data_IF_962915068834
#
_entry.id   IF_962915068834
#
_cell.length_a   1.000
_cell.length_b   1.000
_cell.length_c   1.000
_cell.angle_alpha   90.00
_cell.angle_beta   90.00
_cell.angle_gamma   90.00
#
_symmetry.space_group_name_H-M   'P 1'
#
loop_
_entity.id
_entity.type
_entity.pdbx_description
1 polymer ?
#
# COMPACT_ATOMS: atom_id res chain seq x y z
N UNK A 1 47.14 -22.55 -27.07
CA UNK A 1 47.75 -23.89 -26.89
C UNK A 1 46.83 -24.85 -26.09
N UNK A 2 46.05 -25.56 -26.21
CA UNK A 2 46.54 -26.81 -27.13
C UNK A 2 45.23 -27.76 -27.49
N UNK A 3 44.48 -28.27 -28.27
CA UNK A 3 43.45 -28.73 -29.03
C UNK A 3 43.74 -30.06 -28.49
N UNK A 4 42.99 -31.05 -27.85
CA UNK A 4 43.22 -32.54 -28.31
C UNK A 4 41.59 -33.11 -28.90
N UNK A 5 41.59 -33.34 -29.66
CA UNK A 5 40.05 -34.38 -30.21
C UNK A 5 40.62 -35.81 -30.21
N UNK A 6 39.86 -36.44 -29.57
CA UNK A 6 39.52 -38.02 -29.82
C UNK A 6 38.73 -38.64 -30.71
N UNK A 7 38.70 -38.83 -32.15
CA UNK A 7 38.03 -40.10 -32.59
C UNK A 7 38.00 -41.66 -32.26
N UNK A 8 37.03 -42.48 -32.09
CA UNK A 8 37.82 -43.40 -32.28
C UNK A 8 36.37 -44.53 -32.82
N UNK A 9 37.15 -45.27 -34.02
CA UNK A 9 36.25 -45.62 -35.41
C UNK A 9 35.73 -47.15 -34.77
N UNK A 10 34.98 -47.55 -35.73
CA UNK A 10 34.24 -48.65 -36.14
C UNK A 10 34.65 -50.10 -35.66
N UNK A 11 34.18 -51.01 -35.55
CA UNK A 11 35.17 -52.21 -35.96
C UNK A 11 33.65 -53.03 -36.05
N UNK A 12 33.50 -53.55 -36.52
CA UNK A 12 32.62 -54.45 -37.90
C UNK A 12 32.82 -56.18 -37.22
N UNK A 13 32.55 -56.86 -36.81
CA UNK A 13 32.75 -58.63 -36.98
C UNK A 13 31.37 -59.08 -36.86
N UNK A 14 31.04 -59.94 -38.02
CA UNK A 14 30.10 -60.62 -39.08
C UNK A 14 30.81 -62.06 -38.27
N UNK A 15 29.60 -62.95 -37.74
CA UNK A 15 30.11 -64.29 -37.91
C UNK A 15 28.72 -64.94 -38.18
N UNK A 16 28.47 -65.33 -39.34
CA UNK A 16 27.30 -66.29 -39.51
C UNK A 16 27.52 -67.93 -39.31
N UNK A 17 26.40 -68.36 -38.77
CA UNK A 17 26.92 -69.54 -38.06
C UNK A 17 25.46 -70.63 -38.73
N UNK A 18 25.38 -70.32 -39.87
CA UNK A 18 23.60 -71.34 -39.85
C UNK A 18 23.94 -73.07 -38.80
N UNK A 19 22.58 -72.77 -38.28
CA UNK A 19 21.71 -74.55 -37.79
C UNK A 19 20.39 -74.43 -38.25
N UNK A 20 19.91 -74.83 -39.03
CA UNK A 20 18.54 -74.93 -39.39
C UNK A 20 17.77 -76.34 -38.73
N UNK A 21 17.20 -75.72 -38.03
CA UNK A 21 16.34 -76.73 -37.29
C UNK A 21 15.19 -76.95 -37.32
N UNK A 22 13.94 -77.24 -37.90
CA UNK A 22 12.79 -77.24 -38.42
C UNK A 22 11.91 -77.94 -37.36
N UNK A 23 12.03 -77.02 -36.19
CA UNK A 23 10.56 -77.40 -35.06
C UNK A 23 9.26 -76.21 -35.95
N UNK A 24 8.29 -77.28 -35.97
CA UNK A 24 7.33 -76.36 -36.23
C UNK A 24 6.30 -76.50 -34.41
N UNK A 25 6.78 -75.13 -34.22
CA UNK A 25 6.07 -74.88 -32.84
C UNK A 25 4.63 -73.57 -33.38
N UNK A 26 3.79 -73.74 -33.24
CA UNK A 26 2.25 -72.88 -33.36
C UNK A 26 2.71 -71.25 -32.75
N UNK A 27 2.55 -70.45 -33.75
CA UNK A 27 2.46 -69.14 -33.50
C UNK A 27 1.29 -69.11 -32.65
N UNK A 28 1.18 -69.14 -31.29
CA UNK A 28 0.15 -68.09 -30.60
C UNK A 28 1.38 -66.66 -30.77
N UNK A 29 -0.41 -65.91 -31.53
CA UNK A 29 0.17 -64.56 -31.96
C UNK A 29 -0.26 -63.89 -30.12
N UNK A 30 0.85 -63.82 -29.75
CA UNK A 30 1.01 -62.50 -28.78
C UNK A 30 -0.42 -62.16 -28.95
N UNK A 31 -1.60 -62.01 -28.49
CA UNK A 31 -2.53 -61.12 -28.29
C UNK A 31 -2.11 -59.86 -27.66
N UNK A 32 -2.00 -58.30 -28.46
CA UNK A 32 -1.58 -57.35 -27.75
C UNK A 32 -2.63 -57.09 -27.27
N UNK A 33 -2.88 -56.98 -26.13
CA UNK A 33 -4.03 -56.13 -25.38
C UNK A 33 -3.94 -54.70 -25.77
N UNK A 34 -4.96 -54.09 -26.49
CA UNK A 34 -4.39 -52.72 -26.29
C UNK A 34 -5.52 -52.40 -25.09
N UNK A 35 -4.74 -50.96 -24.30
CA UNK A 35 -5.52 -50.45 -23.54
C UNK A 35 -6.95 -49.60 -23.88
N UNK A 36 -7.55 -49.83 -22.91
CA UNK A 36 -9.11 -49.21 -23.36
C UNK A 36 -9.04 -48.77 -22.13
N UNK A 37 -9.08 -46.82 -21.92
CA UNK A 37 -9.32 -45.79 -21.21
C UNK A 37 -10.78 -45.07 -21.45
N UNK A 38 -11.39 -44.81 -20.20
CA UNK A 38 -12.45 -44.52 -19.59
C UNK A 38 -12.77 -43.34 -20.74
N UNK A 39 -14.03 -43.29 -21.24
CA UNK A 39 -14.38 -42.35 -22.48
C UNK A 39 -14.41 -41.06 -21.85
N UNK A 40 -15.43 -40.53 -20.62
CA UNK A 40 -15.28 -39.82 -20.26
C UNK A 40 -14.39 -39.04 -18.79
N UNK A 41 -13.86 -37.64 -18.81
CA UNK A 41 -13.09 -37.61 -18.03
C UNK A 41 -13.79 -36.83 -16.32
N UNK A 42 -13.84 -37.72 -15.43
CA UNK A 42 -14.26 -37.15 -14.35
C UNK A 42 -13.90 -35.10 -13.89
N UNK A 43 -14.78 -34.35 -14.13
CA UNK A 43 -14.62 -32.74 -13.72
C UNK A 43 -15.50 -32.37 -12.11
N UNK A 44 -14.74 -32.38 -11.53
CA UNK A 44 -15.45 -31.93 -9.94
C UNK A 44 -14.39 -30.97 -8.83
N UNK A 45 -15.29 -30.51 -8.06
CA UNK A 45 -14.95 -29.48 -7.12
C UNK A 45 -14.59 -30.37 -5.94
N UNK A 46 -13.28 -30.28 -4.92
CA UNK A 46 -13.06 -30.72 -3.63
C UNK A 46 -12.86 -30.07 -2.51
N UNK A 47 -12.98 -30.21 -1.49
CA UNK A 47 -12.81 -29.15 -0.18
C UNK A 47 -11.78 -29.81 0.59
N UNK A 48 -10.95 -29.24 0.75
CA UNK A 48 -9.45 -29.38 1.70
C UNK A 48 -10.37 -30.31 3.07
N UNK A 49 -9.16 -31.48 3.05
CA UNK A 49 -9.76 -32.35 4.57
C UNK A 49 -10.82 -33.20 4.30
N UNK A 50 -11.03 -33.03 2.77
CA UNK A 50 -12.13 -34.04 2.15
C UNK A 50 -11.44 -35.05 1.74
N UNK A 51 -12.71 -36.44 1.73
CA UNK A 51 -12.23 -37.23 0.68
C UNK A 51 -13.41 -37.72 -0.74
N UNK A 52 -12.90 -37.81 -1.76
CA UNK A 52 -13.73 -38.13 -2.88
C UNK A 52 -13.54 -39.76 -3.08
N UNK A 53 -14.19 -39.99 -4.45
CA UNK A 53 -13.70 -41.51 -4.92
C UNK A 53 -13.78 -41.31 -6.30
N UNK A 54 -13.34 -41.79 -6.92
CA UNK A 54 -12.37 -42.25 -8.88
C UNK A 54 -12.66 -43.73 -8.78
N UNK A 55 -13.51 -43.73 -10.04
CA UNK A 55 -13.90 -44.75 -10.27
C UNK A 55 -13.58 -44.93 -11.88
N UNK A 56 -13.10 -46.33 -11.99
CA UNK A 56 -12.69 -46.18 -13.78
C UNK A 56 -12.47 -47.97 -13.68
N UNK A 57 -13.10 -48.41 -15.25
CA UNK A 57 -12.19 -50.15 -15.72
C UNK A 57 -10.89 -49.92 -16.44
N UNK A 58 -10.17 -51.29 -15.74
CA UNK A 58 -8.73 -50.86 -16.84
C UNK A 58 -9.04 -52.78 -17.19
N UNK A 59 -8.72 -52.75 -18.81
CA UNK A 59 -8.41 -54.06 -19.21
C UNK A 59 -7.14 -54.64 -18.92
N UNK A 60 -6.10 -53.81 -18.25
CA UNK A 60 -4.42 -54.70 -17.74
C UNK A 60 -4.34 -53.79 -16.92
N UNK A 61 -3.11 -54.39 -16.28
CA UNK A 61 -2.50 -53.52 -14.77
C UNK A 61 -1.81 -52.10 -15.07
N UNK A 62 -2.41 -51.71 -14.12
CA UNK A 62 -2.34 -50.10 -14.32
C UNK A 62 -1.81 -49.48 -13.52
N UNK A 63 -1.46 -48.31 -13.77
CA UNK A 63 -0.59 -47.04 -12.69
C UNK A 63 -1.85 -45.82 -12.87
N UNK A 64 -1.95 -45.24 -11.49
CA UNK A 64 -2.99 -43.77 -11.43
C UNK A 64 -1.70 -42.79 -11.11
N UNK A 65 -1.27 -41.80 -11.41
CA UNK A 65 -0.64 -40.47 -10.82
C UNK A 65 -1.48 -39.51 -10.99
N UNK A 66 -1.36 -38.97 -9.44
CA UNK A 66 -2.02 -37.21 -9.26
C UNK A 66 -0.64 -36.45 -9.63
N UNK A 67 -0.97 -35.16 -10.22
CA UNK A 67 -0.56 -33.98 -10.69
C UNK A 67 0.39 -33.25 -9.74
N UNK A 68 -0.30 -33.36 -8.01
CA UNK A 68 -0.36 -32.42 -7.22
C UNK A 68 -0.24 -33.25 -5.66
N UNK A 69 0.30 -32.87 -4.63
CA UNK A 69 1.09 -33.27 -3.48
C UNK A 69 -0.28 -33.34 -2.68
N UNK A 70 -1.25 -32.81 -2.73
CA UNK A 70 -2.62 -32.43 -2.16
C UNK A 70 -3.35 -33.19 -2.32
N UNK A 71 -3.58 -34.37 -2.99
CA UNK A 71 -4.33 -35.25 -3.68
C UNK A 71 -4.00 -36.67 -3.51
N UNK A 72 -4.01 -37.46 -2.57
CA UNK A 72 -3.63 -38.53 -2.01
C UNK A 72 -4.08 -39.94 -2.56
N UNK A 73 -3.61 -40.89 -2.86
CA UNK A 73 -4.64 -42.16 -2.80
C UNK A 73 -4.66 -42.92 -1.30
N UNK A 74 -5.44 -43.39 -1.10
CA UNK A 74 -5.55 -44.15 0.27
C UNK A 74 -4.41 -44.69 0.76
N UNK A 75 -3.08 -45.52 -0.47
CA UNK A 75 -1.52 -45.67 0.35
C UNK A 75 -1.10 -44.41 1.14
N UNK A 76 -1.22 -42.93 0.95
CA UNK A 76 -1.16 -41.83 1.58
C UNK A 76 0.31 -40.94 0.71
N UNK A 77 0.32 -41.94 -1.03
CA UNK A 77 1.12 -41.73 -2.15
C UNK A 77 0.13 -41.14 -2.95
N UNK A 78 1.03 -40.16 -3.78
CA UNK A 78 0.54 -39.17 -5.17
C UNK A 78 0.75 -40.52 -6.38
N UNK A 79 1.27 -41.79 -6.26
CA UNK A 79 0.77 -42.70 -7.37
C UNK A 79 0.24 -44.00 -6.54
N UNK A 80 -0.63 -44.88 -7.72
CA UNK A 80 -1.16 -46.01 -7.09
C UNK A 80 -1.29 -47.35 -8.50
N UNK A 81 -0.60 -48.14 -7.88
CA UNK A 81 -1.35 -49.13 -9.01
C UNK A 81 -2.06 -50.57 -8.71
N UNK A 82 -2.29 -51.13 -9.90
CA UNK A 82 -3.23 -52.32 -9.44
C UNK A 82 -3.30 -53.02 -10.65
N UNK A 83 -4.31 -54.21 -11.07
CA UNK A 83 -4.30 -55.15 -11.53
C UNK A 83 -5.77 -55.21 -12.82
N UNK A 84 -5.77 -55.68 -14.07
CA UNK A 84 -7.08 -55.14 -14.36
C UNK A 84 -8.13 -55.39 -13.67
N UNK A 85 -9.51 -55.13 -13.88
CA UNK A 85 -11.01 -54.83 -13.74
C UNK A 85 -11.36 -53.71 -13.08
N UNK A 86 -12.80 -53.49 -12.38
CA UNK A 86 -13.22 -52.74 -12.04
C UNK A 86 -12.12 -51.91 -10.97
N UNK A 87 -12.12 -50.54 -10.97
CA UNK A 87 -11.41 -49.78 -10.02
C UNK A 87 -12.38 -49.05 -9.35
N UNK A 88 -12.33 -48.50 -7.84
CA UNK A 88 -12.44 -47.85 -6.77
C UNK A 88 -11.66 -47.27 -6.18
N UNK A 89 -10.90 -46.00 -6.00
CA UNK A 89 -9.72 -45.56 -4.99
C UNK A 89 -10.56 -44.35 -4.51
N UNK A 90 -10.03 -44.64 -2.91
CA UNK A 90 -10.62 -43.44 -2.38
C UNK A 90 -9.74 -42.49 -2.20
N UNK A 91 -9.63 -40.60 -2.22
CA UNK A 91 -8.53 -40.02 -2.20
C UNK A 91 -8.93 -38.88 -1.17
N UNK A 92 -7.88 -39.07 -0.98
CA UNK A 92 -7.30 -37.37 -0.08
C UNK A 92 -7.28 -36.60 -0.31
N UNK A 93 -8.27 -34.96 0.11
CA UNK A 93 -7.71 -34.09 -0.29
C UNK A 93 -6.63 -32.67 1.06
N UNK A 94 -5.26 -33.02 1.13
CA UNK A 94 -5.26 -32.67 2.24
C UNK A 94 -5.01 -30.70 2.00
N UNK A 95 -4.23 -30.33 3.29
CA UNK A 95 -3.94 -29.17 2.87
C UNK A 95 -2.47 -28.82 2.80
N UNK A 96 -1.90 -29.61 1.92
CA UNK A 96 -0.42 -29.45 1.28
C UNK A 96 -0.60 -28.34 0.77
N UNK A 97 0.29 -27.59 0.58
CA UNK A 97 0.58 -26.45 -0.88
C UNK A 97 -0.86 -25.38 -0.65
N UNK A 98 -1.55 -25.49 0.27
CA UNK A 98 -3.03 -24.43 -0.23
C UNK A 98 -2.47 -23.24 -0.21
N UNK A 99 -3.04 -22.44 -1.17
CA UNK A 99 -2.51 -21.33 -1.04
C UNK A 99 -3.84 -20.37 -1.07
N UNK A 100 -4.28 -19.17 -1.73
CA UNK A 100 -5.16 -18.59 -1.71
C UNK A 100 -5.80 -18.37 -3.05
N UNK A 101 -4.72 -18.94 -3.95
CA UNK A 101 -5.24 -19.63 -5.33
C UNK A 101 -5.86 -20.65 -5.52
N UNK A 102 -7.00 -20.81 -6.51
CA UNK A 102 -7.50 -21.87 -7.12
C UNK A 102 -6.36 -23.17 -7.13
N UNK A 103 -6.49 -24.53 -7.27
CA UNK A 103 -5.37 -25.45 -7.54
C UNK A 103 -6.36 -26.41 -8.38
N UNK A 104 -5.73 -26.83 -9.35
CA UNK A 104 -6.07 -28.20 -10.14
C UNK A 104 -4.93 -29.56 -10.09
N UNK A 105 -5.48 -30.59 -10.00
CA UNK A 105 -5.56 -31.69 -9.92
C UNK A 105 -5.31 -32.74 -11.09
N UNK A 106 -4.42 -33.13 -11.49
CA UNK A 106 -4.72 -34.13 -12.69
C UNK A 106 -4.77 -35.30 -12.43
N UNK A 107 -5.43 -36.79 -12.80
CA UNK A 107 -5.70 -37.99 -12.39
C UNK A 107 -5.39 -38.74 -13.98
N UNK A 108 -3.98 -38.87 -13.80
CA UNK A 108 -3.25 -39.44 -15.08
C UNK A 108 -3.46 -41.51 -14.54
N UNK A 109 -3.90 -42.00 -15.65
CA UNK A 109 -4.14 -43.53 -15.24
C UNK A 109 -2.80 -43.95 -16.68
N UNK A 110 -2.32 -44.47 -16.55
CA UNK A 110 -1.16 -45.63 -17.55
C UNK A 110 -1.48 -46.49 -17.37
N UNK A 111 -1.56 -47.28 -18.65
CA UNK A 111 -1.81 -49.27 -19.10
C UNK A 111 -0.95 -49.15 -20.32
N UNK A 112 -0.08 -50.35 -20.17
CA UNK A 112 1.22 -50.12 -20.73
C UNK A 112 1.90 -49.18 -20.87
N UNK A 113 2.29 -49.03 -22.59
CA UNK A 113 2.99 -47.73 -23.06
C UNK A 113 2.24 -46.35 -22.88
N UNK A 114 0.65 -46.10 -22.88
CA UNK A 114 -0.36 -44.78 -23.04
C UNK A 114 -0.60 -44.32 -21.76
N UNK A 115 -0.94 -43.74 -21.77
CA UNK A 115 -1.46 -42.66 -20.67
C UNK A 115 -2.49 -41.75 -21.18
N UNK A 116 -3.66 -41.36 -20.29
CA UNK A 116 -4.95 -40.69 -20.04
C UNK A 116 -4.91 -39.74 -19.24
N UNK A 117 -5.58 -38.35 -18.99
CA UNK A 117 -6.19 -37.86 -17.54
C UNK A 117 -7.52 -38.50 -17.79
N UNK A 118 -7.58 -38.81 -16.62
CA UNK A 118 -9.27 -39.85 -16.36
C UNK A 118 -10.27 -38.87 -15.13
N UNK A 119 -9.25 -37.91 -14.52
CA UNK A 119 -9.99 -37.21 -13.72
C UNK A 119 -9.05 -35.44 -13.66
N UNK A 120 -9.90 -34.56 -13.08
CA UNK A 120 -9.65 -33.43 -12.93
C UNK A 120 -10.01 -32.89 -11.64
N UNK A 121 -9.76 -32.51 -10.48
CA UNK A 121 -10.26 -32.24 -9.35
C UNK A 121 -9.86 -30.55 -8.99
N UNK A 122 -10.63 -29.94 -9.00
CA UNK A 122 -10.31 -28.07 -8.77
C UNK A 122 -10.59 -28.04 -6.88
N UNK A 123 -9.24 -27.66 -6.34
CA UNK A 123 -10.14 -26.93 -5.00
C UNK A 123 -9.59 -25.79 -4.72
N UNK A 124 -10.69 -25.00 -4.49
CA UNK A 124 -10.61 -23.49 -4.06
C UNK A 124 -9.36 -23.47 -3.64
N UNK A 125 -9.02 -21.94 -3.46
CA UNK A 125 -8.32 -21.10 -2.67
C UNK A 125 -9.05 -20.86 -1.64
N UNK A 126 -8.07 -20.75 -0.23
CA UNK A 126 -8.15 -20.23 0.90
C UNK A 126 -8.54 -18.78 0.95
N UNK A 127 -9.23 -18.39 2.19
CA UNK A 127 -9.82 -17.10 2.14
C UNK A 127 -8.78 -16.44 2.10
N UNK A 128 -8.44 -15.19 1.89
CA UNK A 128 -7.08 -14.43 1.83
C UNK A 128 -7.36 -13.51 2.97
N UNK A 129 -6.92 -13.59 4.05
CA UNK A 129 -6.98 -12.82 5.13
C UNK A 129 -5.78 -12.11 5.41
N UNK A 130 -5.80 -10.70 6.33
CA UNK A 130 -4.52 -9.69 6.58
C UNK A 130 -5.47 -9.71 7.93
N UNK A 131 -4.22 -9.47 9.15
CA UNK A 131 -4.22 -9.43 10.62
C UNK A 131 -3.47 -8.43 10.94
N UNK A 132 -3.66 -7.95 11.90
CA UNK A 132 -2.85 -7.29 13.05
C UNK A 132 -1.73 -8.39 14.05
N UNK A 133 -1.23 -7.62 14.90
CA UNK A 133 0.00 -8.61 15.72
C UNK A 133 -0.84 -9.22 16.29
N UNK A 134 -1.88 -8.73 16.64
CA UNK A 134 -3.39 -9.69 17.76
C UNK A 134 -3.75 -10.88 17.39
N UNK A 135 -3.46 -10.89 15.62
CA UNK A 135 -4.76 -11.48 15.41
C UNK A 135 -5.66 -11.56 15.09
N UNK A 136 -6.21 -9.82 14.82
CA UNK A 136 -7.36 -9.18 14.48
C UNK A 136 -7.47 -9.01 13.03
N UNK A 137 -8.05 -9.44 12.54
CA UNK A 137 -8.26 -9.17 10.99
C UNK A 137 -9.27 -7.89 10.54
N UNK A 138 -8.28 -6.67 9.58
CA UNK A 138 -8.39 -5.91 9.17
C UNK A 138 -9.69 -5.77 8.03
N UNK A 139 -10.97 -5.23 7.68
CA UNK A 139 -11.56 -5.21 7.47
C UNK A 139 -12.80 -4.41 7.63
N UNK A 140 -14.16 -3.75 7.83
CA UNK A 140 -14.90 -3.25 8.07
C UNK A 140 -15.22 -2.48 9.33
N UNK A 141 -14.71 -3.98 10.25
CA UNK A 141 -15.31 -3.64 12.02
C UNK A 141 -13.63 -3.26 12.03
N UNK A 142 -13.11 -3.32 11.87
CA UNK A 142 -11.41 -3.21 12.43
C UNK A 142 -10.72 -2.38 11.06
N UNK A 143 -11.55 -1.35 10.43
CA UNK A 143 -10.39 -0.37 9.64
C UNK A 143 -9.69 0.30 9.89
N UNK A 144 -8.49 0.94 9.01
CA UNK A 144 -7.57 1.61 8.96
C UNK A 144 -7.79 2.90 9.51
N UNK A 145 -7.44 3.63 10.90
CA UNK A 145 -7.60 5.18 11.07
C UNK A 145 -7.04 5.78 11.58
N UNK A 146 -6.54 6.82 10.63
CA UNK A 146 -5.55 7.77 10.41
C UNK A 146 -5.58 9.43 11.47
N UNK A 147 -4.64 9.81 11.88
CA UNK A 147 -5.55 10.86 12.92
C UNK A 147 -4.06 12.02 13.24
N UNK A 148 -4.59 13.11 12.74
CA UNK A 148 -3.85 14.62 13.06
C UNK A 148 -2.62 14.43 14.23
N UNK A 149 -1.43 14.25 14.46
CA UNK A 149 -0.61 14.66 15.50
C UNK A 149 0.51 15.59 15.20
N UNK A 150 0.79 16.43 16.06
CA UNK A 150 2.45 16.99 16.16
C UNK A 150 3.07 16.99 14.41
N UNK A 151 1.82 17.80 14.02
CA UNK A 151 2.15 18.80 12.42
C UNK A 151 2.58 17.61 11.36
N UNK A 152 1.45 16.33 11.30
CA UNK A 152 1.85 15.43 10.32
C UNK A 152 0.65 14.36 10.71
N UNK A 153 0.23 13.75 9.68
CA UNK A 153 -0.69 13.03 9.08
C UNK A 153 0.58 11.23 9.05
N UNK A 154 0.22 10.48 9.91
CA UNK A 154 0.77 9.55 9.61
C UNK A 154 0.39 8.19 10.96
N UNK A 155 0.54 7.28 10.34
CA UNK A 155 -0.20 6.06 11.28
C UNK A 155 0.86 4.46 10.66
N UNK A 156 1.28 4.29 11.74
CA UNK A 156 2.53 2.55 11.18
C UNK A 156 1.26 1.50 11.67
N UNK A 157 1.42 0.25 11.04
CA UNK A 157 0.40 -0.37 11.35
C UNK A 157 1.33 -2.18 10.84
N UNK A 158 0.85 -2.90 11.82
CA UNK A 158 1.51 -4.37 11.86
C UNK A 158 0.74 -4.89 10.32
N UNK A 159 0.85 -5.79 9.90
CA UNK A 159 0.32 -6.55 8.36
C UNK A 159 1.00 -7.92 8.50
N UNK A 160 -0.17 -8.91 9.06
CA UNK A 160 0.33 -10.20 8.53
C UNK A 160 -0.79 -10.69 7.44
N UNK A 161 -0.01 -11.20 6.70
CA UNK A 161 -0.98 -12.01 5.78
C UNK A 161 -0.95 -13.69 5.32
N UNK A 162 -1.86 -14.09 5.32
CA UNK A 162 -1.78 -15.73 4.95
C UNK A 162 -1.15 -15.94 3.77
N UNK A 163 -1.18 -15.27 2.89
CA UNK A 163 -0.43 -15.12 1.65
C UNK A 163 0.53 -14.54 1.65
N UNK A 164 1.92 -14.60 0.59
CA UNK A 164 2.58 -13.46 -0.11
C UNK A 164 2.31 -12.36 -0.77
N UNK A 165 2.60 -11.24 0.06
CA UNK A 165 1.35 -9.88 -0.61
C UNK A 165 2.51 -8.78 -1.21
N UNK A 166 1.75 -8.00 -2.27
CA UNK A 166 2.13 -6.57 -2.06
C UNK A 166 1.14 -5.64 -1.85
N UNK A 167 1.83 -4.20 -2.02
CA UNK A 167 1.03 -3.08 -2.19
C UNK A 167 1.51 -1.88 -2.66
N UNK A 168 0.76 -1.15 -3.74
CA UNK A 168 1.49 -0.45 -5.03
C UNK A 168 0.55 0.86 -4.70
N UNK A 169 1.21 1.99 -5.45
CA UNK A 169 0.97 2.93 -4.94
C UNK A 169 -0.35 3.23 -5.71
N UNK A 170 -0.93 2.49 -7.03
CA UNK A 170 -2.22 2.59 -7.94
C UNK A 170 -3.19 1.62 -7.16
N UNK A 171 -3.12 1.52 -5.87
CA UNK A 171 -3.69 0.50 -4.64
C UNK A 171 -4.46 1.21 -3.71
N UNK A 172 -3.43 2.65 -3.83
CA UNK A 172 -4.30 3.55 -2.48
C UNK A 172 -5.26 4.27 -2.82
N UNK A 173 -5.71 4.79 -1.97
CA UNK A 173 -6.67 6.36 -2.46
C UNK A 173 -5.63 7.22 -2.72
N UNK A 174 -5.75 8.00 -3.84
CA UNK A 174 -5.11 9.79 -4.23
C UNK A 174 -4.44 10.56 -2.57
N UNK A 175 -5.02 10.31 -1.53
CA UNK A 175 -5.10 11.49 -0.60
C UNK A 175 -3.81 10.69 0.20
N UNK A 176 -3.40 9.02 -0.09
CA UNK A 176 -2.89 8.09 1.36
C UNK A 176 -1.55 7.89 0.32
N UNK A 177 -0.62 7.74 1.20
CA UNK A 177 0.36 7.30 0.59
C UNK A 177 1.71 6.39 1.55
N UNK A 178 2.17 5.50 1.13
CA UNK A 178 3.28 4.78 1.31
C UNK A 178 4.71 5.38 1.93
N UNK A 179 4.50 5.60 3.45
CA UNK A 179 6.33 6.34 3.75
C UNK A 179 7.36 6.06 3.43
N UNK A 180 7.94 6.96 2.57
CA UNK A 180 9.51 6.41 2.22
C UNK A 180 10.28 6.25 2.96
N UNK A 181 10.22 6.38 4.45
CA UNK A 181 11.08 6.01 5.25
C UNK A 181 10.64 4.74 6.46
N UNK A 182 10.72 3.57 6.45
CA UNK A 182 10.80 2.58 7.02
C UNK A 182 9.38 1.67 6.54
N UNK A 183 9.29 1.79 5.85
CA UNK A 183 7.75 0.70 5.01
C UNK A 183 8.36 0.01 3.89
N UNK A 184 7.68 -0.99 4.00
CA UNK A 184 7.97 -2.60 3.35
C UNK A 184 6.77 -2.40 1.91
N UNK A 185 6.41 -2.51 0.81
CA UNK A 185 5.50 -2.75 0.09
C UNK A 185 4.90 -3.89 -0.30
N UNK A 186 5.97 -5.00 0.31
CA UNK A 186 5.17 -5.77 0.17
C UNK A 186 5.70 -7.11 1.40
N UNK A 187 5.86 -8.19 1.97
CA UNK A 187 6.07 -9.35 2.68
C UNK A 187 5.82 -10.82 2.28
N UNK A 188 6.12 -11.78 2.92
CA UNK A 188 5.57 -13.12 2.58
C UNK A 188 4.67 -13.84 3.92
N UNK A 189 3.91 -14.68 3.37
CA UNK A 189 2.79 -15.14 4.12
C UNK A 189 3.40 -15.61 5.53
N UNK A 190 2.32 -15.26 6.57
CA UNK A 190 2.62 -15.42 7.88
C UNK A 190 3.63 -14.06 8.48
N UNK A 191 4.54 -13.55 7.89
CA UNK A 191 5.51 -12.49 8.68
C UNK A 191 4.54 -11.15 8.61
N UNK A 192 5.42 -10.57 10.35
CA UNK A 192 4.41 -9.60 10.40
C UNK A 192 5.31 -8.37 10.34
N UNK A 193 5.14 -7.54 8.87
CA UNK A 193 5.37 -6.32 8.04
C UNK A 193 4.97 -5.03 8.97
N UNK A 194 5.95 -3.86 9.22
CA UNK A 194 5.31 -2.53 9.13
C UNK A 194 5.39 -1.88 7.87
N UNK A 195 4.14 -1.41 7.90
CA UNK A 195 4.15 -0.54 7.00
C UNK A 195 3.68 1.15 7.44
N UNK A 196 4.00 2.28 7.11
CA UNK A 196 3.59 3.29 7.35
C UNK A 196 2.66 3.85 6.26
N UNK A 197 1.72 4.38 6.34
CA UNK A 197 0.77 5.58 5.95
C UNK A 197 1.23 7.14 6.30
N UNK A 198 0.55 7.77 4.96
CA UNK A 198 0.77 9.24 5.02
C UNK A 198 -0.34 10.03 4.62
N UNK A 199 -0.95 10.78 5.08
CA UNK A 199 -1.92 11.61 4.22
C UNK A 199 -1.59 12.73 3.57
N UNK A 200 -1.54 13.13 2.71
CA UNK A 200 -0.84 14.31 1.47
C UNK A 200 -1.04 15.63 1.72
N UNK A 201 -0.12 16.25 2.38
CA UNK A 201 -0.86 17.71 2.76
C UNK A 201 -1.87 18.32 2.53
N UNK A 202 -2.34 18.71 1.38
CA UNK A 202 -3.27 19.15 0.51
C UNK A 202 -4.69 18.60 0.65
N UNK A 203 -4.79 17.25 1.37
CA UNK A 203 -6.32 16.74 2.07
C UNK A 203 -6.17 16.98 3.01
N UNK A 204 -5.18 17.29 3.94
CA UNK A 204 -5.62 17.63 5.84
C UNK A 204 -7.03 18.75 5.93
N UNK A 205 -7.35 19.19 5.64
CA UNK A 205 -8.25 20.20 5.88
C UNK A 205 -9.65 19.25 6.14
N UNK A 206 -10.23 18.29 4.94
CA UNK A 206 -11.19 17.85 5.10
C UNK A 206 -10.65 16.51 5.57
N UNK A 207 -11.95 15.38 5.96
CA UNK A 207 -12.44 14.06 6.35
C UNK A 207 -12.22 13.26 4.69
N UNK A 208 -11.52 12.31 5.03
CA UNK A 208 -10.99 11.34 3.99
C UNK A 208 -11.44 9.85 4.02
N UNK A 209 -12.19 9.12 3.25
CA UNK A 209 -11.94 7.92 2.93
C UNK A 209 -11.79 6.89 2.07
N UNK A 210 -11.64 5.26 2.08
CA UNK A 210 -10.87 5.40 0.72
C UNK A 210 -10.89 3.68 1.35
N UNK A 211 -10.22 2.96 0.69
CA UNK A 211 -9.90 1.64 0.58
C UNK A 211 -7.84 1.55 0.44
N UNK A 212 -7.22 0.53 1.20
CA UNK A 212 -5.97 0.21 0.89
C UNK A 212 -6.36 -1.22 0.36
N UNK A 213 -5.73 -1.66 -1.26
CA UNK A 213 -6.08 -2.86 -1.61
C UNK A 213 -4.84 -3.70 -1.27
N UNK A 214 -4.60 -4.93 -0.76
CA UNK A 214 -3.40 -5.55 -0.93
C UNK A 214 -3.48 -6.66 -1.66
N UNK A 215 -2.79 -6.73 -2.27
CA UNK A 215 -2.44 -7.92 -3.73
C UNK A 215 -2.06 -9.40 -3.21
N UNK A 216 -2.39 -10.33 -3.62
CA UNK A 216 -1.50 -11.64 -3.63
C UNK A 216 -0.05 -11.27 -4.74
N UNK A 217 0.60 -11.62 -4.54
CA UNK A 217 2.03 -11.35 -5.48
C UNK A 217 1.87 -12.48 -6.48
N UNK A 218 1.91 -11.70 -8.07
CA UNK A 218 1.58 -12.51 -8.89
C UNK A 218 0.12 -12.91 -9.05
N UNK A 219 -0.60 -12.37 -8.47
CA UNK A 219 -2.27 -13.00 -8.53
C UNK A 219 -3.36 -11.74 -8.35
N UNK A 220 -4.39 -11.93 -9.17
CA UNK A 220 -5.70 -10.84 -8.65
C UNK A 220 -6.27 -11.27 -7.13
N UNK A 221 -6.07 -12.57 -6.85
CA UNK A 221 -6.42 -12.41 -5.63
C UNK A 221 -6.19 -10.82 -4.74
N UNK A 222 -6.82 -10.44 -3.70
CA UNK A 222 -6.80 -9.27 -3.17
C UNK A 222 -7.65 -8.89 -1.73
N UNK A 223 -7.25 -8.47 -0.65
CA UNK A 223 -7.89 -7.64 0.48
C UNK A 223 -8.00 -5.96 0.17
N UNK A 224 -9.44 -6.09 0.41
CA UNK A 224 -9.49 -4.35 0.27
C UNK A 224 -9.84 -3.93 1.53
N UNK A 225 -8.88 -3.30 2.51
CA UNK A 225 -9.19 -2.91 4.04
C UNK A 225 -9.48 -0.98 4.30
N UNK A 226 -10.50 -0.79 4.52
CA UNK A 226 -11.38 0.61 4.67
C UNK A 226 -10.07 1.23 5.54
N UNK A 227 -10.04 2.37 5.15
CA UNK A 227 -9.22 3.58 5.75
C UNK A 227 -9.55 4.78 5.55
N UNK A 228 -9.44 5.76 6.69
CA UNK A 228 -10.32 7.11 7.04
C UNK A 228 -9.03 7.51 7.34
N UNK A 229 -9.46 9.05 7.33
CA UNK A 229 -8.55 10.19 8.21
C UNK A 229 -9.97 11.35 8.25
N UNK A 230 -9.92 11.41 9.52
CA UNK A 230 -11.02 12.50 10.00
C UNK A 230 -10.83 14.25 9.76
N UNK A 231 -9.71 14.34 8.78
CA UNK A 231 -9.08 15.83 8.65
C UNK A 231 -8.43 16.38 9.89
N UNK A 232 -8.04 17.81 9.40
CA UNK A 232 -7.41 18.30 10.94
C UNK A 232 -8.57 18.73 12.16
N UNK A 233 -7.83 18.56 13.36
CA UNK A 233 -9.04 18.65 14.38
C UNK A 233 -9.07 20.63 13.89
N UNK A 234 -10.66 20.71 14.70
CA UNK A 234 -11.07 21.45 14.99
C UNK A 234 -10.02 23.11 15.81
N UNK A 235 -10.14 23.53 15.55
CA UNK A 235 -9.06 24.69 16.22
C UNK A 235 -7.70 24.51 15.81
N UNK A 236 -7.25 23.64 15.05
CA UNK A 236 -5.46 23.29 14.60
C UNK A 236 -5.46 24.16 13.52
N UNK A 237 -4.32 24.92 13.68
CA UNK A 237 -3.85 25.35 12.10
C UNK A 237 -2.74 24.51 11.76
N UNK A 238 -1.68 24.29 10.53
CA UNK A 238 -0.91 24.16 10.05
C UNK A 238 -0.70 25.33 9.10
N UNK A 239 0.53 24.82 8.64
CA UNK A 239 1.34 25.96 7.72
C UNK A 239 2.53 25.09 6.68
N UNK A 240 1.77 24.97 5.27
CA UNK A 240 2.94 24.38 4.40
C UNK A 240 3.66 25.39 3.75
N UNK A 241 4.81 25.39 3.33
CA UNK A 241 5.82 26.21 2.35
C UNK A 241 6.56 26.55 3.31
N UNK A 242 6.31 27.49 4.67
CA UNK A 242 7.12 27.87 5.61
C UNK A 242 7.44 26.88 6.81
N UNK A 243 8.19 26.43 6.70
CA UNK A 243 8.59 25.52 8.22
C UNK A 243 8.07 26.86 9.53
N UNK A 244 7.01 26.25 10.04
CA UNK A 244 6.58 26.05 11.69
C UNK A 244 5.73 27.78 12.20
N UNK A 245 5.62 27.60 12.75
CA UNK A 245 4.36 28.11 14.04
C UNK A 245 4.98 29.26 14.38
N UNK A 246 5.95 29.70 15.20
CA UNK A 246 6.19 30.73 14.99
C UNK A 246 8.01 31.41 15.31
N UNK A 247 7.99 31.57 13.65
CA UNK A 247 9.06 32.26 13.32
C UNK A 247 9.22 33.65 12.86
N UNK A 248 10.58 34.34 13.00
CA UNK A 248 10.79 35.86 12.82
C UNK A 248 11.74 35.48 11.90
N UNK A 249 11.36 36.70 10.62
CA UNK A 249 12.13 36.73 9.58
C UNK A 249 12.97 38.11 9.36
N UNK A 250 13.62 38.05 8.72
CA UNK A 250 14.49 39.95 8.30
C UNK A 250 13.64 39.81 6.78
N UNK A 251 13.11 41.08 6.48
CA UNK A 251 13.25 41.81 5.00
C UNK A 251 13.98 42.67 4.81
N UNK A 252 14.90 42.72 3.58
CA UNK A 252 15.57 43.54 3.30
C UNK A 252 15.16 45.13 3.04
N UNK A 253 15.81 46.38 3.16
CA UNK A 253 15.29 47.73 3.01
C UNK A 253 14.27 47.62 1.93
N UNK A 254 14.63 47.28 0.48
CA UNK A 254 14.47 47.41 -0.43
C UNK A 254 13.04 46.45 -0.85
N UNK A 255 12.62 46.04 0.46
CA UNK A 255 11.56 45.19 0.01
C UNK A 255 11.52 43.94 -0.55
N UNK A 256 12.65 43.09 -1.03
CA UNK A 256 12.61 42.48 -2.50
C UNK A 256 13.05 41.02 -1.66
N UNK A 257 13.64 40.98 -0.65
CA UNK A 257 14.32 39.78 -0.04
C UNK A 257 14.06 39.74 1.15
N UNK A 258 13.55 38.26 1.80
CA UNK A 258 13.51 37.81 3.30
C UNK A 258 14.54 36.68 3.53
N UNK A 259 15.19 36.37 5.04
CA UNK A 259 15.61 35.55 5.25
C UNK A 259 15.37 35.06 6.65
N UNK A 260 15.76 33.53 7.13
CA UNK A 260 15.13 33.63 8.61
C UNK A 260 16.64 34.44 9.56
N UNK A 261 15.71 34.65 10.63
CA UNK A 261 17.18 35.20 11.62
C UNK A 261 18.69 34.80 11.31
N UNK A 262 19.39 35.42 11.46
CA UNK A 262 20.66 35.29 10.83
C UNK A 262 21.29 34.68 10.19
N UNK A 263 20.43 33.56 8.93
CA UNK A 263 21.03 33.50 7.82
C UNK A 263 20.78 33.94 6.51
N UNK A 264 21.82 35.35 6.40
CA UNK A 264 21.44 35.72 5.49
C UNK A 264 22.30 35.32 4.12
N UNK A 265 22.58 33.90 4.10
CA UNK A 265 23.06 32.82 2.85
C UNK A 265 22.19 32.34 2.44
N UNK A 266 20.76 32.41 2.87
CA UNK A 266 19.46 31.92 2.84
C UNK A 266 18.64 32.61 2.34
N UNK A 267 18.88 33.50 1.73
CA UNK A 267 17.83 34.91 1.28
C UNK A 267 17.02 34.61 0.39
N UNK A 268 16.04 34.65 -0.16
CA UNK A 268 14.83 34.38 -0.53
C UNK A 268 14.18 35.36 -1.08
N UNK A 269 13.54 35.30 -2.60
CA UNK A 269 12.76 37.06 -3.00
C UNK A 269 11.43 36.96 -2.50
N UNK A 270 10.77 37.68 -2.58
CA UNK A 270 9.51 38.17 -1.95
C UNK A 270 9.19 37.70 -3.68
N UNK A 271 7.68 36.93 -3.86
CA UNK A 271 6.60 37.20 -3.02
C UNK A 271 7.02 35.96 -2.42
N UNK A 272 6.70 35.57 -0.95
CA UNK A 272 6.36 34.45 -0.27
C UNK A 272 5.32 33.93 -0.19
N UNK A 273 4.85 32.91 -0.36
CA UNK A 273 4.00 31.64 -0.01
C UNK A 273 3.99 30.65 -0.11
N UNK A 274 3.06 30.34 1.24
CA UNK A 274 2.40 29.25 2.04
C UNK A 274 1.53 28.90 1.76
N UNK A 275 0.73 27.90 1.99
CA UNK A 275 -0.48 27.35 2.46
C UNK A 275 -1.05 27.29 3.97
N UNK A 276 -2.07 27.94 3.93
CA UNK A 276 -2.89 27.71 6.03
C UNK A 276 -3.90 26.25 5.64
N UNK A 277 -3.48 25.75 6.35
CA UNK A 277 -4.20 24.27 6.63
C UNK A 277 -4.97 24.39 7.66
N UNK A 278 -6.68 24.61 7.71
CA UNK A 278 -7.34 24.78 8.92
C UNK A 278 -8.35 23.67 8.29
N UNK A 279 -9.19 22.76 8.98
CA UNK A 279 -10.67 22.34 9.23
C UNK A 279 -11.33 22.95 7.97
N UNK A 280 -12.04 22.26 7.10
CA UNK A 280 -12.86 23.06 5.93
C UNK A 280 -12.48 24.27 5.49
N UNK A 281 -11.35 24.36 5.22
CA UNK A 281 -10.74 25.57 5.07
C UNK A 281 -11.20 26.96 6.06
N UNK A 282 -11.34 27.13 7.81
CA UNK A 282 -12.02 27.91 8.08
C UNK A 282 -10.77 28.04 8.86
N UNK A 283 -10.25 29.56 8.19
CA UNK A 283 -9.37 29.89 8.70
C UNK A 283 -9.31 31.69 8.41
N UNK A 284 -8.57 32.59 9.14
CA UNK A 284 -8.59 33.72 9.05
C UNK A 284 -7.01 34.37 9.11
N UNK A 285 -6.51 35.79 8.10
CA UNK A 285 -5.12 35.95 8.38
C UNK A 285 -5.37 37.10 8.68
N UNK A 286 -4.65 37.82 9.97
CA UNK A 286 -4.44 38.93 10.33
C UNK A 286 -2.90 39.57 10.41
N UNK A 287 -3.03 40.74 10.33
CA UNK A 287 -1.68 41.86 9.94
C UNK A 287 -1.76 42.62 11.08
N UNK A 288 -1.04 42.17 11.84
CA UNK A 288 -0.43 43.43 12.85
C UNK A 288 1.03 44.34 12.82
N UNK A 289 1.21 45.19 12.65
CA UNK A 289 2.15 46.11 12.24
C UNK A 289 2.65 47.48 13.58
N UNK A 290 3.95 47.64 13.81
CA UNK A 290 4.23 48.44 14.56
C UNK A 290 3.81 50.04 14.18
N UNK A 291 2.96 50.59 14.78
CA UNK A 291 2.50 52.03 14.86
C UNK A 291 3.32 52.92 15.73
N UNK A 292 3.01 54.62 15.56
CA UNK A 292 3.14 55.52 16.74
C UNK A 292 2.72 55.16 18.15
N UNK A 293 1.78 54.63 18.57
CA UNK A 293 1.55 53.79 19.73
C UNK A 293 1.87 52.69 20.34
N UNK A 294 2.36 51.81 19.68
CA UNK A 294 2.78 50.49 19.42
C UNK A 294 2.53 49.63 18.32
N UNK A 295 1.94 48.00 18.29
CA UNK A 295 0.83 47.42 17.70
C UNK A 295 -0.41 47.96 17.00
N UNK A 296 -0.52 47.83 16.13
CA UNK A 296 -1.87 48.13 15.15
C UNK A 296 -2.69 47.20 14.55
N UNK A 297 -4.00 46.48 14.67
CA UNK A 297 -3.90 46.10 13.48
C UNK A 297 -4.78 46.72 12.16
N UNK A 298 -3.97 46.09 11.22
CA UNK A 298 -4.24 47.05 9.73
C UNK A 298 -5.39 47.14 9.37
N UNK A 299 -6.16 47.64 9.02
CA UNK A 299 -7.71 47.50 8.22
C UNK A 299 -7.49 47.99 6.71
N UNK A 300 -6.33 49.07 6.39
CA UNK A 300 -6.22 49.93 5.75
C UNK A 300 -4.97 49.21 4.71
N UNK A 301 -4.42 48.31 3.74
CA UNK A 301 -3.91 47.82 3.03
C UNK A 301 -2.96 49.04 2.37
N UNK A 302 -3.57 50.04 2.36
CA UNK A 302 -2.61 51.28 1.31
C UNK A 302 -1.59 51.42 2.56
N UNK A 303 -1.56 51.43 3.93
CA UNK A 303 -0.79 52.00 5.08
C UNK A 303 0.63 51.06 5.07
N UNK A 304 0.02 49.79 4.70
CA UNK A 304 1.02 48.93 5.10
C UNK A 304 2.23 48.37 4.37
N UNK A 305 3.58 48.23 4.89
CA UNK A 305 4.43 47.81 4.28
C UNK A 305 4.67 46.38 3.60
N UNK A 306 3.88 45.65 4.41
CA UNK A 306 3.18 44.05 4.34
C UNK A 306 2.44 43.98 3.32
N UNK A 307 1.98 43.95 2.06
CA UNK A 307 0.57 43.05 1.98
C UNK A 307 0.52 41.74 1.58
N UNK A 308 -1.03 41.24 2.14
CA UNK A 308 -1.15 39.77 2.28
C UNK A 308 -2.01 39.61 1.38
N UNK A 309 -2.25 38.82 0.49
CA UNK A 309 -2.90 38.24 -0.85
C UNK A 309 -3.40 37.03 0.14
N UNK A 310 -4.71 36.61 0.39
CA UNK A 310 -5.47 35.20 0.73
C UNK A 310 -6.67 35.11 -0.58
N UNK A 311 -6.17 33.58 -1.11
CA UNK A 311 -7.82 32.95 -1.80
C UNK A 311 -8.86 32.60 -0.57
N UNK A 312 -8.47 32.39 0.17
CA UNK A 312 -9.59 32.06 1.18
C UNK A 312 -9.84 30.50 1.09
N UNK A 313 -8.87 30.04 0.21
CA UNK A 313 -8.47 27.95 -0.43
C UNK A 313 -7.21 27.51 -0.21
N UNK A 314 -6.69 28.43 0.92
CA UNK A 314 -5.62 27.74 1.84
C UNK A 314 -3.92 28.39 1.03
N UNK A 315 -4.07 29.47 0.12
CA UNK A 315 -3.45 30.05 -0.49
C UNK A 315 -2.85 31.50 0.24
N UNK A 316 -1.75 31.54 0.68
CA UNK A 316 -1.47 32.88 1.06
C UNK A 316 -0.17 33.33 0.46
N UNK A 317 -0.52 34.73 0.17
CA UNK A 317 0.86 35.12 -0.74
C UNK A 317 1.31 36.90 0.04
N UNK A 318 2.64 36.84 0.59
CA UNK A 318 3.00 37.80 1.14
C UNK A 318 4.29 38.67 0.23
N UNK A 319 3.96 39.97 0.22
CA UNK A 319 4.80 40.55 -0.51
C UNK A 319 5.60 42.24 0.65
N UNK A 320 6.31 42.30 -0.18
CA UNK A 320 6.77 43.93 0.96
C UNK A 320 7.10 45.07 -0.08
N UNK A 321 7.20 46.19 0.64
CA UNK A 321 7.42 47.33 -0.41
C UNK A 321 9.01 47.91 0.28
N UNK A 322 9.53 48.59 0.00
CA UNK A 322 10.67 49.50 0.01
C UNK A 322 10.43 50.09 1.57
N UNK A 323 11.66 50.24 2.75
CA UNK A 323 11.18 51.12 4.19
C UNK A 323 12.17 52.24 3.33
N UNK A 324 11.13 53.22 3.51
CA UNK A 324 11.71 54.37 3.67
C UNK A 324 11.54 55.21 4.67
N UNK A 325 11.68 54.39 5.97
CA UNK A 325 11.15 55.53 7.44
C UNK A 325 12.59 55.50 7.89
N UNK A 326 13.42 54.76 6.96
CA UNK A 326 14.85 54.80 8.17
C UNK A 326 14.90 53.89 9.47
N UNK A 327 14.14 53.57 9.75
CA UNK A 327 14.18 52.94 11.29
C UNK A 327 13.84 51.63 10.81
N UNK A 328 14.02 50.40 11.55
CA UNK A 328 13.23 49.14 11.61
C UNK A 328 12.24 49.25 12.32
N UNK A 329 11.26 48.16 11.25
CA UNK A 329 9.76 48.27 11.45
C UNK A 329 9.65 46.54 11.93
N UNK A 330 8.60 46.36 12.46
CA UNK A 330 7.98 45.03 13.07
C UNK A 330 6.54 44.59 12.28
N UNK A 331 6.11 43.77 12.00
CA UNK A 331 5.05 43.45 11.63
C UNK A 331 4.68 41.57 12.45
N UNK A 332 3.64 41.02 12.54
CA UNK A 332 3.19 40.04 12.85
C UNK A 332 2.04 39.79 11.85
N UNK A 333 2.28 38.32 10.88
CA UNK A 333 1.29 37.43 10.45
C UNK A 333 0.92 36.82 11.10
N UNK A 334 -0.51 36.28 11.47
CA UNK A 334 -1.16 35.55 12.24
C UNK A 334 -1.85 34.86 11.82
N UNK A 335 -2.02 33.17 11.19
CA UNK A 335 -2.98 32.94 10.84
C UNK A 335 -3.49 31.71 11.94
N UNK A 336 -4.99 31.89 11.99
CA UNK A 336 -5.77 31.55 13.09
C UNK A 336 -6.91 30.58 12.43
N UNK A 337 -7.66 29.48 13.50
CA UNK A 337 -8.95 29.49 13.14
C UNK A 337 -9.70 30.76 12.78
N UNK A 338 -10.77 30.85 11.88
CA UNK A 338 -12.19 31.97 12.11
C UNK A 338 -13.14 32.19 13.02
N UNK A 339 -13.45 30.89 13.63
CA UNK A 339 -13.99 31.20 15.02
C UNK A 339 -13.43 31.51 16.25
N UNK A 340 -12.06 31.28 15.89
CA UNK A 340 -10.56 31.48 17.32
C UNK A 340 -11.17 34.07 16.90
N UNK A 341 -11.09 34.12 15.76
CA UNK A 341 -11.02 35.56 15.18
C UNK A 341 -12.22 35.93 15.69
N UNK A 342 -13.21 35.41 15.13
CA UNK A 342 -14.39 35.72 15.80
C UNK A 342 -14.69 36.14 17.25
N UNK A 343 -14.42 35.50 18.36
CA UNK A 343 -14.46 35.48 19.37
C UNK A 343 -13.63 36.36 20.09
N UNK A 344 -12.23 36.46 19.38
CA UNK A 344 -11.62 38.03 19.27
C UNK A 344 -12.57 38.93 19.37
N UNK A 345 -12.93 39.51 18.06
CA UNK A 345 -13.95 40.54 17.55
C UNK A 345 -14.69 40.46 18.45
N UNK A 346 -15.81 39.80 19.26
CA UNK A 346 -16.75 39.96 20.10
C UNK A 346 -16.48 40.97 21.40
N UNK A 347 -15.23 40.10 21.74
CA UNK A 347 -13.94 40.71 23.52
C UNK A 347 -14.32 41.89 22.90
N UNK A 348 -13.70 42.63 21.49
CA UNK A 348 -13.50 44.11 21.54
C UNK A 348 -14.27 44.98 21.03
N UNK A 349 -15.84 44.43 20.28
CA UNK A 349 -16.83 45.07 20.48
C UNK A 349 -17.49 45.30 21.57
N UNK A 350 -17.74 44.70 22.52
CA UNK A 350 -17.71 44.47 23.92
C UNK A 350 -16.75 45.28 24.73
N UNK A 351 -16.19 46.08 23.96
CA UNK A 351 -15.11 47.91 25.22
C UNK A 351 -13.68 47.23 25.36
N UNK A 352 -13.32 46.21 24.54
CA UNK A 352 -12.22 45.80 24.74
C UNK A 352 -10.99 46.48 23.86
N UNK A 353 -9.91 46.95 23.68
CA UNK A 353 -9.22 46.94 22.39
C UNK A 353 -9.37 45.71 21.73
N UNK A 354 -8.90 45.98 20.40
CA UNK A 354 -8.89 44.89 19.36
C UNK A 354 -7.16 44.59 19.52
N UNK A 355 -6.59 45.38 19.26
CA UNK A 355 -5.18 45.00 18.94
C UNK A 355 -4.74 44.80 20.19
N UNK A 356 -5.16 45.02 21.38
CA UNK A 356 -4.50 45.07 23.26
C UNK A 356 -5.08 43.33 23.10
N UNK A 357 -6.44 43.15 22.22
CA UNK A 357 -7.08 41.94 22.68
C UNK A 357 -6.09 40.40 21.42
N UNK A 358 -6.00 40.70 20.60
CA UNK A 358 -5.30 39.94 19.65
C UNK A 358 -3.93 40.13 20.10
N UNK A 359 -3.05 40.86 20.66
CA UNK A 359 -1.60 40.50 21.36
C UNK A 359 -1.39 39.61 22.41
N UNK A 360 -2.50 40.00 23.53
CA UNK A 360 -2.45 38.86 24.45
C UNK A 360 -3.25 37.83 24.19
N UNK A 361 -3.97 37.83 22.90
CA UNK A 361 -4.16 36.05 22.85
C UNK A 361 -3.08 35.29 22.04
N UNK A 362 -1.83 35.88 20.96
CA UNK A 362 -1.25 35.67 20.54
C UNK A 362 -0.24 35.28 21.20
N UNK A 363 0.12 35.81 22.32
CA UNK A 363 0.69 35.51 23.66
C UNK A 363 0.36 34.16 24.81
N UNK A 364 -0.77 34.08 24.59
CA UNK A 364 -1.45 32.68 25.72
C UNK A 364 -1.85 31.80 24.79
N UNK A 365 -2.19 31.96 23.16
CA UNK A 365 -2.93 30.30 22.63
C UNK A 365 -1.46 29.32 22.04
N UNK A 366 -2.00 28.24 22.91
CA UNK A 366 -1.23 26.97 22.11
C UNK A 366 -0.55 27.47 20.94
N UNK A 367 0.37 27.11 20.54
CA UNK A 367 1.33 27.02 19.47
C UNK A 367 0.59 26.40 18.19
N UNK A 368 -0.29 25.41 18.15
CA UNK A 368 -1.51 24.43 17.69
C UNK A 368 -2.40 24.77 17.11
N UNK A 369 -3.09 26.32 17.34
CA UNK A 369 -4.06 27.02 17.01
C UNK A 369 -4.24 28.00 16.57
N UNK A 370 -2.58 28.67 16.16
CA UNK A 370 -2.15 29.50 16.08
C UNK A 370 -0.63 29.50 15.48
N UNK A 371 -0.59 30.29 13.69
CA UNK A 371 0.54 30.01 13.46
C UNK A 371 0.88 31.85 13.16
N UNK A 372 2.11 31.88 14.10
CA UNK A 372 2.25 33.32 14.05
C UNK A 372 4.27 33.08 13.42
N UNK A 373 4.09 34.57 12.37
CA UNK A 373 4.94 34.69 11.44
C UNK A 373 5.30 36.33 11.32
N UNK A 374 6.55 36.02 12.47
CA UNK A 374 7.11 37.60 12.75
C UNK A 374 8.14 37.96 11.90
N UNK A 375 8.01 39.19 11.45
CA UNK A 375 9.00 40.18 10.27
C UNK A 375 9.70 41.66 10.61
N UNK A 376 10.93 41.29 11.07
CA UNK A 376 11.78 42.55 10.94
C UNK A 376 12.49 43.10 9.55
N UNK A 377 11.55 44.26 9.33
CA UNK A 377 11.77 44.83 8.24
C UNK A 377 12.98 46.30 8.63
N UNK A 378 14.00 46.10 7.98
CA UNK A 378 15.41 46.68 7.76
C UNK A 378 15.39 48.22 7.86
#
# INVERSE_FOLDING_TARGET
KMKTTYTFTKLFLLVAIFFAAVSCSENEKEVVVEPEFPEEEVVSSVTPNGETVLTFSANMNWEVTSSAIWCKFANGSTSMKGEAGDVSLSLTITEDAWSVEESVVEITLKMGSEEKVIARYTRAGKAPVITNADGVEYGEENPIALTYKNNGVSGSFNFIANYDWEIKDENLPEWLKISENNSQMGGNAGESVLVTFEVAKNFWANAQDGNVVIKAKNSDVSVSIPVSFNGIPEGVIAIDGINGTAFWWKISADGKNFWKDGAESEKLMFPLSFNAIAKDNAYTVVKIEEGNGGFMFVNDESQSFLSVEDDNAGNVVLTAQENTTGKERLAYILVMPQKVFDEIKEKADNGGSYDNILLTEVSQVDIYSLAKLQFHYL
#
